data_IF_586582572142
#
_entry.id   IF_586582572142
#
_cell.length_a   1.000
_cell.length_b   1.000
_cell.length_c   1.000
_cell.angle_alpha   90.00
_cell.angle_beta   90.00
_cell.angle_gamma   90.00
#
_symmetry.space_group_name_H-M   'P 1'
#
loop_
_entity.id
_entity.type
_entity.pdbx_description
1 polymer ?
#
# COMPACT_ATOMS: atom_id res chain seq x y z
N UNK A 1 -25.04 4.91 33.09
CA UNK A 1 -24.62 4.46 31.66
C UNK A 1 -23.99 5.84 30.96
N UNK A 2 -22.86 5.30 30.77
CA UNK A 2 -21.34 6.36 30.30
C UNK A 2 -22.05 6.82 28.49
N UNK A 3 -22.30 7.82 29.12
CA UNK A 3 -23.11 8.51 27.36
C UNK A 3 -21.59 8.81 26.42
N UNK A 4 -20.32 8.54 26.80
CA UNK A 4 -19.30 8.88 26.07
C UNK A 4 -18.82 7.45 25.28
N UNK A 5 -18.22 7.69 24.37
CA UNK A 5 -18.35 5.89 23.32
C UNK A 5 -16.45 6.20 23.68
N UNK A 6 -16.36 4.53 24.33
CA UNK A 6 -14.55 4.21 24.27
C UNK A 6 -14.50 4.74 23.09
N UNK A 7 -12.67 4.30 23.26
CA UNK A 7 -11.92 4.63 22.15
C UNK A 7 -10.96 3.48 21.81
N UNK A 8 -11.81 2.56 21.61
CA UNK A 8 -11.09 0.76 21.55
C UNK A 8 -11.06 0.74 20.14
N UNK A 9 -11.36 1.37 19.06
CA UNK A 9 -11.18 1.37 17.52
C UNK A 9 -10.19 2.78 17.66
N UNK A 10 -9.33 3.54 17.85
CA UNK A 10 -8.49 4.09 18.06
C UNK A 10 -7.39 2.90 18.11
N UNK A 11 -7.23 1.89 19.04
CA UNK A 11 -6.07 1.76 19.38
C UNK A 11 -6.00 0.23 18.30
N UNK A 12 -7.05 -0.11 17.64
CA UNK A 12 -7.15 -0.27 16.57
C UNK A 12 -6.29 0.04 15.52
N UNK A 13 -6.89 1.26 15.29
CA UNK A 13 -6.27 1.88 13.95
C UNK A 13 -4.69 2.23 14.37
N UNK A 14 -4.15 2.10 15.75
CA UNK A 14 -2.36 2.66 16.25
C UNK A 14 -2.25 1.20 15.81
N UNK A 15 -2.93 0.30 16.20
CA UNK A 15 -2.11 -1.50 15.68
C UNK A 15 -1.62 -1.65 14.13
N UNK A 16 -2.92 -0.85 13.55
CA UNK A 16 -2.71 -1.20 11.67
C UNK A 16 -1.52 0.04 11.41
N UNK A 17 -1.26 1.11 12.02
CA UNK A 17 0.12 1.87 11.82
C UNK A 17 1.04 1.56 12.14
N UNK A 18 1.15 0.57 13.00
CA UNK A 18 2.17 0.59 13.87
C UNK A 18 3.00 -0.98 12.76
N UNK A 19 1.79 -1.58 12.00
CA UNK A 19 1.87 -2.60 11.25
C UNK A 19 2.36 -2.24 10.14
N UNK A 20 1.96 -1.51 9.49
CA UNK A 20 2.39 -0.78 8.25
C UNK A 20 4.13 0.12 8.52
N UNK A 21 4.34 0.08 9.91
CA UNK A 21 5.25 0.84 10.02
C UNK A 21 6.40 -0.49 9.84
N UNK A 22 5.81 -1.50 11.05
CA UNK A 22 6.98 -2.40 10.51
C UNK A 22 6.91 -3.14 8.63
N UNK A 23 5.87 -3.04 8.58
CA UNK A 23 6.05 -3.57 7.03
C UNK A 23 6.94 -2.85 6.26
N UNK A 24 6.73 -1.77 6.28
CA UNK A 24 8.37 -0.97 5.65
C UNK A 24 9.71 -0.46 6.29
N UNK A 25 10.01 -0.95 7.19
CA UNK A 25 11.13 -1.48 8.05
C UNK A 25 11.64 -2.24 7.07
N UNK A 26 10.82 -3.67 7.39
CA UNK A 26 11.64 -4.81 6.45
C UNK A 26 11.50 -5.01 4.83
N UNK A 27 10.55 -3.86 4.45
CA UNK A 27 10.62 -4.06 2.91
C UNK A 27 12.15 -2.85 2.40
N UNK A 28 11.93 -1.93 3.21
CA UNK A 28 13.76 -1.06 2.85
C UNK A 28 14.45 -1.33 3.50
N UNK A 29 14.62 -1.92 4.35
CA UNK A 29 16.04 -2.65 5.16
C UNK A 29 16.66 -3.62 4.67
N UNK A 30 16.42 -4.02 3.22
CA UNK A 30 17.08 -5.09 2.51
C UNK A 30 17.61 -3.94 1.74
N UNK A 31 17.14 -3.29 1.20
CA UNK A 31 17.62 -2.03 -0.27
C UNK A 31 18.96 -1.89 0.63
N UNK A 32 19.15 -1.28 2.08
CA UNK A 32 20.03 -0.63 2.35
C UNK A 32 21.60 -1.33 2.39
N UNK A 33 20.76 -2.78 3.19
CA UNK A 33 21.92 -4.12 3.30
C UNK A 33 22.61 -4.74 2.05
N UNK A 34 21.70 -4.70 0.68
CA UNK A 34 22.15 -4.79 -0.32
C UNK A 34 23.38 -4.94 -0.73
N UNK A 35 24.64 -4.01 -0.64
CA UNK A 35 25.43 -3.53 -1.33
C UNK A 35 26.55 -4.60 -0.27
N UNK A 36 26.66 -4.93 0.72
CA UNK A 36 27.19 -5.18 1.94
C UNK A 36 26.40 -6.61 2.03
N UNK A 37 25.37 -7.00 1.69
CA UNK A 37 25.47 -8.75 0.76
C UNK A 37 25.84 -8.89 0.14
N UNK A 38 25.73 -8.22 -1.09
CA UNK A 38 26.14 -8.51 -2.37
C UNK A 38 28.01 -8.85 -2.49
N UNK A 39 29.01 -7.78 -1.59
CA UNK A 39 29.94 -7.95 -1.15
C UNK A 39 30.40 -9.46 -0.86
N UNK A 40 29.42 -10.00 0.47
CA UNK A 40 29.83 -10.78 1.01
C UNK A 40 29.19 -12.12 0.37
N UNK A 41 27.90 -11.94 -0.05
CA UNK A 41 27.74 -13.36 -0.79
C UNK A 41 28.31 -13.44 -2.22
N UNK A 42 28.92 -12.50 -2.78
CA UNK A 42 29.57 -12.41 -3.84
C UNK A 42 28.29 -12.41 -5.45
N UNK A 43 27.42 -11.74 -5.19
CA UNK A 43 26.29 -11.50 -5.84
C UNK A 43 27.05 -10.65 -6.97
N UNK A 44 26.09 -11.58 -8.25
CA UNK A 44 26.15 -10.95 -9.58
C UNK A 44 24.96 -9.65 -9.96
N UNK A 45 25.19 -8.84 -10.53
CA UNK A 45 24.37 -7.66 -10.67
C UNK A 45 22.51 -8.68 -11.12
N UNK A 46 22.83 -9.60 -11.80
CA UNK A 46 21.38 -9.99 -12.19
C UNK A 46 20.53 -10.90 -10.86
N UNK A 47 21.66 -11.80 -10.48
CA UNK A 47 21.20 -12.40 -8.83
C UNK A 47 20.38 -11.49 -7.77
N UNK A 48 21.00 -10.02 -8.02
CA UNK A 48 20.70 -8.88 -7.00
C UNK A 48 19.45 -8.84 -7.48
N UNK A 49 18.97 -8.22 -8.81
CA UNK A 49 17.65 -8.03 -9.43
C UNK A 49 16.61 -9.16 -9.23
N UNK A 50 16.94 -10.65 -9.09
CA UNK A 50 15.94 -11.68 -8.79
C UNK A 50 16.01 -11.62 -7.35
N UNK A 51 16.84 -11.40 -6.43
CA UNK A 51 16.87 -11.24 -4.90
C UNK A 51 15.48 -9.95 -4.54
N UNK A 52 15.25 -8.87 -5.40
CA UNK A 52 14.11 -7.93 -5.11
C UNK A 52 12.87 -8.13 -5.83
N UNK A 53 13.32 -8.43 -7.21
CA UNK A 53 11.58 -9.14 -7.89
C UNK A 53 10.64 -10.36 -6.93
N UNK A 54 12.29 -11.29 -6.52
CA UNK A 54 11.19 -12.02 -5.93
C UNK A 54 10.34 -12.16 -4.90
N UNK A 55 10.45 -11.17 -4.05
CA UNK A 55 9.78 -10.68 -3.18
C UNK A 55 8.24 -10.39 -3.76
N UNK A 56 8.49 -9.42 -4.63
CA UNK A 56 7.31 -8.81 -5.61
C UNK A 56 6.79 -9.20 -6.09
N UNK A 57 7.03 -10.47 -6.96
CA UNK A 57 6.39 -11.36 -7.11
C UNK A 57 5.95 -12.58 -6.52
N UNK A 58 6.35 -12.99 -4.94
CA UNK A 58 5.38 -13.65 -4.55
C UNK A 58 4.87 -13.44 -3.74
N UNK A 59 4.75 -11.55 -3.32
CA UNK A 59 3.99 -10.70 -2.94
C UNK A 59 2.60 -10.72 -3.71
N UNK A 60 2.37 -10.51 -5.33
CA UNK A 60 1.60 -10.32 -5.70
C UNK A 60 0.59 -11.82 -5.76
N UNK A 61 1.34 -12.25 -5.93
CA UNK A 61 0.30 -14.05 -6.12
C UNK A 61 -0.07 -14.38 -4.60
N UNK A 62 0.24 -13.76 -3.90
CA UNK A 62 -0.42 -14.33 -2.68
C UNK A 62 -1.23 -13.36 -1.70
N UNK A 63 -1.42 -12.35 -2.44
CA UNK A 63 -1.96 -10.77 -2.21
C UNK A 63 -3.91 -11.31 -2.26
N UNK A 64 -4.11 -11.91 -3.05
CA UNK A 64 -5.80 -12.29 -3.47
C UNK A 64 -6.16 -12.81 -2.06
N UNK A 65 -5.65 -14.66 -2.43
CA UNK A 65 -5.51 -15.66 -1.21
C UNK A 65 -5.26 -14.89 0.43
N UNK A 66 -4.33 -13.93 0.04
CA UNK A 66 -4.22 -13.82 2.04
C UNK A 66 -5.31 -13.00 2.47
N UNK A 67 -5.78 -12.03 1.63
CA UNK A 67 -6.95 -10.96 1.89
C UNK A 67 -8.23 -11.89 1.93
N UNK A 68 -8.14 -13.10 1.05
CA UNK A 68 -9.69 -14.04 1.31
C UNK A 68 -9.67 -14.93 2.05
N UNK A 69 -8.31 -15.05 2.87
CA UNK A 69 -8.51 -15.85 3.67
C UNK A 69 -8.77 -15.18 5.11
N UNK A 70 -8.69 -13.72 4.81
CA UNK A 70 -8.74 -12.99 6.22
C UNK A 70 -10.29 -12.58 6.37
N UNK A 71 -10.87 -12.72 5.28
CA UNK A 71 -12.73 -12.91 4.82
C UNK A 71 -13.09 -13.97 5.82
N UNK A 72 -11.88 -15.37 5.76
CA UNK A 72 -13.02 -16.28 5.96
C UNK A 72 -12.79 -16.84 7.27
N UNK A 73 -11.74 -16.21 7.88
CA UNK A 73 -11.15 -17.49 9.16
C UNK A 73 -10.98 -16.09 10.26
N UNK A 74 -11.26 -14.78 9.73
CA UNK A 74 -10.91 -13.43 10.40
C UNK A 74 -9.52 -13.32 10.24
N UNK A 75 -9.28 -11.77 10.27
CA UNK A 75 -8.13 -11.09 10.38
C UNK A 75 -7.41 -10.96 11.50
N UNK A 76 -8.19 -11.33 12.66
CA UNK A 76 -7.16 -11.73 13.72
C UNK A 76 -6.12 -13.08 13.93
N UNK A 77 -6.19 -14.07 13.31
CA UNK A 77 -5.78 -15.13 13.14
C UNK A 77 -4.72 -15.25 11.83
N UNK A 78 -5.44 -14.63 11.33
CA UNK A 78 -4.77 -14.53 9.62
C UNK A 78 -3.64 -13.09 9.85
N UNK A 79 -3.42 -12.03 10.47
CA UNK A 79 -2.45 -11.37 10.78
C UNK A 79 -1.45 -11.88 11.64
N UNK A 80 -1.54 -12.36 12.46
CA UNK A 80 -1.04 -12.86 13.90
C UNK A 80 0.00 -14.41 12.56
N UNK A 81 -0.67 -15.15 12.08
CA UNK A 81 0.14 -15.85 11.17
C UNK A 81 0.62 -15.39 10.03
N UNK A 82 0.40 -14.27 9.39
CA UNK A 82 1.42 -13.46 8.39
C UNK A 82 2.47 -13.26 8.83
N UNK A 83 2.05 -12.35 10.36
CA UNK A 83 3.74 -11.26 10.81
C UNK A 83 4.12 -12.30 11.04
N UNK A 84 4.16 -13.50 12.03
CA UNK A 84 4.78 -14.71 12.81
C UNK A 84 5.67 -14.88 11.30
N UNK A 85 5.21 -15.14 9.79
CA UNK A 85 6.12 -15.91 8.74
C UNK A 85 6.95 -15.17 8.52
N UNK A 86 6.08 -13.37 8.03
CA UNK A 86 7.54 -12.98 7.38
C UNK A 86 8.24 -12.48 8.64
N UNK A 87 8.19 -12.53 9.60
CA UNK A 87 9.15 -11.64 11.06
C UNK A 87 10.58 -13.14 11.20
N UNK A 88 10.14 -14.42 10.52
CA UNK A 88 10.83 -15.53 10.66
C UNK A 88 11.72 -15.64 9.50
N UNK A 89 11.14 -15.21 8.42
CA UNK A 89 11.74 -15.21 6.88
C UNK A 89 12.66 -13.20 7.00
N UNK A 90 12.44 -12.40 7.53
CA UNK A 90 13.17 -11.83 8.27
C UNK A 90 14.29 -11.83 8.71
N UNK A 91 13.66 -12.55 9.93
CA UNK A 91 15.29 -13.07 10.34
C UNK A 91 15.96 -13.72 9.72
N UNK A 92 15.88 -15.02 9.03
CA UNK A 92 16.40 -15.96 8.02
C UNK A 92 17.11 -15.10 6.94
N UNK A 93 16.77 -13.88 6.78
CA UNK A 93 17.03 -13.19 5.68
C UNK A 93 18.54 -13.23 6.39
N UNK A 94 18.97 -12.72 7.24
CA UNK A 94 20.42 -12.76 8.80
C UNK A 94 20.99 -14.12 8.26
N UNK A 95 20.46 -15.21 8.22
CA UNK A 95 20.94 -16.61 7.99
C UNK A 95 21.65 -17.09 6.89
N UNK A 96 21.34 -16.28 5.46
CA UNK A 96 21.57 -16.86 4.42
C UNK A 96 22.87 -16.73 4.09
N UNK A 97 23.39 -18.11 3.12
CA UNK A 97 25.11 -18.68 2.97
C UNK A 97 24.96 -18.30 1.55
N UNK A 98 24.45 -18.62 0.40
CA UNK A 98 24.52 -18.35 -1.01
C UNK A 98 23.29 -17.74 -1.34
N UNK A 99 23.22 -17.11 -2.96
CA UNK A 99 22.55 -16.00 -3.64
C UNK A 99 20.90 -16.90 -3.57
N UNK A 100 20.97 -18.23 -4.06
CA UNK A 100 19.60 -18.75 -3.69
C UNK A 100 19.15 -18.99 -2.50
N UNK A 101 19.56 -19.33 -1.59
CA UNK A 101 18.83 -19.32 -0.39
C UNK A 101 18.51 -17.91 -0.10
N UNK A 102 19.28 -16.68 -0.39
CA UNK A 102 18.61 -15.28 -0.50
C UNK A 102 17.13 -14.98 -1.30
N UNK A 103 17.55 -15.14 -2.69
CA UNK A 103 16.11 -15.91 -3.14
C UNK A 103 14.83 -16.31 -2.52
N UNK A 104 15.22 -17.87 -2.40
CA UNK A 104 13.84 -18.03 -1.44
C UNK A 104 13.32 -17.61 -0.12
N UNK A 105 14.77 -16.97 0.25
CA UNK A 105 14.27 -16.41 1.64
C UNK A 105 13.11 -15.15 1.57
N UNK A 106 13.66 -14.38 0.63
CA UNK A 106 13.46 -13.15 -0.57
C UNK A 106 11.61 -13.82 -0.53
N UNK A 107 11.42 -14.78 -1.55
CA UNK A 107 10.29 -15.30 -1.91
C UNK A 107 9.06 -15.76 -0.57
N UNK A 108 9.65 -16.65 0.46
CA UNK A 108 9.00 -17.03 1.56
C UNK A 108 8.72 -15.77 2.11
N UNK A 109 9.91 -14.66 2.30
CA UNK A 109 9.29 -13.37 2.99
C UNK A 109 8.44 -12.76 1.98
N UNK A 110 8.27 -12.73 1.08
CA UNK A 110 7.20 -11.71 0.52
C UNK A 110 5.51 -12.39 0.12
N UNK A 111 5.82 -13.90 0.32
CA UNK A 111 4.54 -15.12 -0.07
C UNK A 111 3.60 -14.73 1.68
N UNK A 112 4.64 -14.52 2.68
CA UNK A 112 3.92 -14.58 4.22
C UNK A 112 3.85 -13.12 3.98
N UNK A 113 4.37 -11.99 3.83
CA UNK A 113 3.88 -10.36 3.99
C UNK A 113 2.47 -10.30 3.47
N UNK A 114 2.26 -10.80 2.02
CA UNK A 114 0.95 -10.88 1.37
C UNK A 114 0.02 -11.53 2.31
N UNK A 115 -1.44 -10.27 1.73
CA UNK A 115 -2.20 -10.16 2.34
C UNK A 115 -2.34 -9.31 3.68
N UNK A 116 -1.14 -8.73 4.08
CA UNK A 116 -1.15 -7.88 5.64
C UNK A 116 -2.08 -6.57 5.43
N UNK A 117 -2.10 -5.83 3.77
CA UNK A 117 -3.03 -4.61 4.05
C UNK A 117 -3.94 -5.08 3.51
N UNK A 118 -4.55 -6.15 2.89
CA UNK A 118 -5.99 -6.29 2.78
C UNK A 118 -6.43 -6.82 4.04
N UNK A 119 -5.80 -7.44 5.14
CA UNK A 119 -5.90 -7.84 6.12
C UNK A 119 -6.15 -6.64 7.19
N UNK A 120 -5.49 -5.47 7.15
CA UNK A 120 -5.66 -4.42 7.52
C UNK A 120 -6.47 -3.52 7.31
N UNK A 121 -7.10 -3.42 6.29
CA UNK A 121 -8.22 -2.80 5.72
C UNK A 121 -9.71 -3.40 6.44
N UNK A 122 -9.61 -5.20 6.32
CA UNK A 122 -10.66 -5.63 6.36
C UNK A 122 -10.65 -5.26 8.22
N UNK A 123 -9.75 -4.81 8.92
CA UNK A 123 -9.87 -4.88 10.66
C UNK A 123 -10.00 -3.35 10.75
N UNK A 124 -9.73 -2.12 9.75
CA UNK A 124 -10.38 -0.77 9.79
C UNK A 124 -12.42 -1.02 9.21
N UNK A 125 -12.56 -1.90 8.40
CA UNK A 125 -13.58 -1.75 7.60
C UNK A 125 -14.30 -2.06 9.01
N UNK A 126 -13.88 -2.98 9.92
CA UNK A 126 -15.17 -3.65 11.26
C UNK A 126 -14.87 -2.71 11.79
N UNK A 127 -13.76 -2.30 12.66
CA UNK A 127 -13.93 -1.58 13.83
C UNK A 127 -14.13 0.02 13.27
N UNK A 128 -14.37 0.40 12.32
CA UNK A 128 -14.17 1.80 11.95
C UNK A 128 -15.82 2.52 11.39
N UNK A 129 -16.44 3.28 11.71
CA UNK A 129 -17.58 3.97 10.87
C UNK A 129 -17.07 4.56 9.94
N UNK A 130 -17.75 4.66 8.62
CA UNK A 130 -17.69 4.59 7.32
C UNK A 130 -16.99 6.48 7.44
N UNK A 131 -17.31 7.15 8.07
CA UNK A 131 -17.06 8.31 7.68
C UNK A 131 -15.68 8.76 8.65
N UNK A 132 -15.11 7.59 9.55
CA UNK A 132 -13.29 7.56 9.91
C UNK A 132 -12.27 6.70 8.99
N UNK A 133 -12.88 6.15 8.31
CA UNK A 133 -12.08 5.03 7.07
C UNK A 133 -11.29 6.01 6.36
N UNK A 134 -11.71 6.79 5.59
CA UNK A 134 -10.28 7.62 4.96
C UNK A 134 -9.57 8.15 5.75
N UNK A 135 -9.88 9.12 6.94
CA UNK A 135 -8.91 9.48 8.15
C UNK A 135 -7.60 7.84 8.37
N UNK A 136 -8.11 7.21 8.61
CA UNK A 136 -7.66 5.83 9.11
C UNK A 136 -7.02 5.36 8.45
N UNK A 137 -6.95 5.74 7.19
CA UNK A 137 -6.27 5.11 5.95
C UNK A 137 -5.01 5.98 5.58
N UNK A 138 -5.29 7.38 5.64
CA UNK A 138 -4.62 8.45 5.41
C UNK A 138 -3.36 8.57 6.78
N UNK A 139 -3.82 8.02 7.93
CA UNK A 139 -2.90 8.01 8.63
C UNK A 139 -2.11 6.96 8.65
N UNK A 140 -2.18 5.23 8.35
CA UNK A 140 -1.63 4.10 7.71
C UNK A 140 -0.79 4.67 6.61
N UNK A 141 -1.55 5.34 5.57
CA UNK A 141 -0.51 5.05 4.32
C UNK A 141 0.58 6.56 4.52
N UNK A 142 0.40 7.92 5.34
CA UNK A 142 1.23 8.70 5.82
C UNK A 142 2.41 7.87 6.63
N UNK A 143 1.61 7.18 7.95
CA UNK A 143 3.07 6.37 8.44
C UNK A 143 3.53 5.23 8.03
N UNK A 144 3.58 4.73 6.29
CA UNK A 144 4.33 4.04 5.59
C UNK A 144 5.34 5.07 4.66
N UNK A 145 5.12 6.49 4.72
CA UNK A 145 5.48 7.25 3.83
C UNK A 145 6.76 7.86 4.90
N UNK A 146 6.27 7.70 6.33
CA UNK A 146 7.26 8.77 7.24
C UNK A 146 8.40 7.39 7.62
N UNK A 147 8.06 6.37 7.83
CA UNK A 147 8.71 5.05 8.30
C UNK A 147 9.63 4.98 7.08
N UNK A 148 9.46 4.82 5.94
CA UNK A 148 9.99 4.77 4.23
C UNK A 148 11.42 5.74 4.34
N UNK A 149 11.00 6.81 4.62
CA UNK A 149 11.99 7.96 4.50
C UNK A 149 12.88 7.88 5.64
N UNK A 150 12.46 7.23 7.02
CA UNK A 150 13.49 7.26 8.20
C UNK A 150 14.22 5.89 8.19
N UNK A 151 13.33 4.85 7.52
CA UNK A 151 14.09 3.56 7.36
C UNK A 151 15.90 3.22 7.11
N UNK A 152 15.60 4.13 6.20
CA UNK A 152 17.55 3.86 6.01
C UNK A 152 18.63 4.30 6.76
N UNK A 153 18.26 5.43 7.20
CA UNK A 153 18.83 5.53 8.43
C UNK A 153 19.03 4.80 10.00
N UNK A 154 17.75 4.26 10.15
CA UNK A 154 18.03 3.74 11.48
C UNK A 154 18.52 2.19 10.92
N UNK A 155 18.39 1.32 9.83
CA UNK A 155 19.19 0.82 9.28
C UNK A 155 20.50 0.82 9.66
N UNK A 156 21.11 1.77 8.92
CA UNK A 156 22.70 2.12 8.70
C UNK A 156 22.99 1.92 9.67
N UNK A 157 22.23 2.75 10.78
CA UNK A 157 22.90 3.14 12.42
C UNK A 157 22.75 1.10 13.29
N UNK A 158 22.28 0.69 12.62
CA UNK A 158 21.56 -0.76 13.39
C UNK A 158 23.34 -1.58 12.57
N UNK A 159 23.12 -1.33 11.32
CA UNK A 159 24.17 -1.82 10.88
C UNK A 159 25.33 -1.88 11.11
N UNK A 160 25.82 -0.35 10.90
CA UNK A 160 26.78 -0.22 11.52
C UNK A 160 27.48 -0.59 13.05
N UNK A 161 26.48 -0.95 13.94
CA UNK A 161 26.71 -1.31 15.53
C UNK A 161 26.53 -2.95 15.63
N UNK A 162 25.89 -3.59 15.16
CA UNK A 162 25.71 -4.82 15.44
C UNK A 162 26.20 -5.61 13.81
N UNK A 163 26.17 -4.83 12.48
CA UNK A 163 26.07 -6.24 11.59
C UNK A 163 24.93 -6.34 10.61
N UNK A 164 24.53 -6.10 9.18
CA UNK A 164 23.39 -6.46 8.73
C UNK A 164 22.92 -7.83 9.14
N UNK A 165 23.21 -8.50 9.28
CA UNK A 165 22.78 -10.33 10.00
C UNK A 165 22.04 -9.45 11.27
N UNK A 166 22.31 -9.45 12.23
CA UNK A 166 22.03 -9.17 13.54
C UNK A 166 20.90 -8.25 13.49
N UNK A 167 20.63 -6.94 12.43
CA UNK A 167 20.06 -5.94 12.15
C UNK A 167 18.29 -6.65 11.58
N UNK A 168 18.77 -7.69 10.79
CA UNK A 168 17.60 -8.08 10.28
C UNK A 168 16.48 -9.45 11.51
N UNK A 169 17.67 -9.82 11.90
CA UNK A 169 17.49 -10.80 13.57
C UNK A 169 16.38 -10.09 14.39
N UNK A 170 16.93 -8.53 14.69
CA UNK A 170 16.36 -7.63 15.78
C UNK A 170 14.93 -7.20 14.83
N UNK A 171 14.43 -6.89 13.52
CA UNK A 171 13.46 -6.66 12.78
C UNK A 171 12.94 -7.80 13.23
N UNK A 172 12.87 -9.66 12.95
CA UNK A 172 12.02 -10.04 13.00
C UNK A 172 11.47 -10.38 14.41
N UNK A 173 12.28 -10.14 15.58
CA UNK A 173 11.83 -9.66 17.11
C UNK A 173 10.74 -9.11 16.91
N UNK A 174 10.86 -7.73 16.35
CA UNK A 174 10.13 -6.30 16.59
C UNK A 174 8.88 -6.91 15.80
N UNK A 175 8.46 -7.70 14.83
CA UNK A 175 7.17 -8.50 14.36
C UNK A 175 6.70 -9.20 14.82
N UNK A 176 7.11 -10.24 16.10
CA UNK A 176 6.78 -11.23 16.75
C UNK A 176 6.22 -10.39 17.85
N UNK A 177 6.71 -9.91 18.40
CA UNK A 177 6.15 -9.01 19.67
C UNK A 177 4.95 -8.23 19.13
N UNK A 178 4.57 -7.14 17.63
CA UNK A 178 3.71 -6.43 17.60
C UNK A 178 2.67 -7.94 17.43
N UNK A 179 2.73 -9.12 16.88
CA UNK A 179 1.59 -10.66 16.39
C UNK A 179 1.48 -10.71 17.76
N UNK A 180 1.95 -11.26 19.32
CA UNK A 180 1.83 -11.32 20.04
C UNK A 180 0.79 -10.25 20.97
N UNK A 181 0.87 -9.15 20.74
CA UNK A 181 -0.04 -8.09 21.43
C UNK A 181 -0.71 -7.79 20.28
N UNK A 182 -0.50 -7.58 19.53
CA UNK A 182 -2.46 -7.62 18.46
C UNK A 182 -2.81 -9.02 18.76
N UNK A 183 -2.61 -10.27 18.71
CA UNK A 183 -3.28 -11.09 18.78
C UNK A 183 -4.34 -11.56 20.09
N UNK A 184 -3.31 -10.48 21.23
CA UNK A 184 -4.18 -10.73 22.82
C UNK A 184 -5.03 -9.95 22.68
N UNK A 185 -4.62 -8.29 21.81
CA UNK A 185 -5.74 -7.14 22.13
C UNK A 185 -6.82 -7.72 21.45
N UNK A 186 -6.55 -7.99 20.40
CA UNK A 186 -7.91 -7.57 18.98
C UNK A 186 -8.61 -8.53 19.38
N UNK A 187 -9.92 -8.49 19.15
CA UNK A 187 -11.39 -9.41 18.46
C UNK A 187 -11.79 -8.79 17.11
N UNK A 188 -12.33 -9.73 16.55
CA UNK A 188 -12.71 -10.10 14.95
C UNK A 188 -13.97 -9.69 15.52
N UNK A 189 -14.68 -9.72 15.99
CA UNK A 189 -16.09 -8.69 16.83
C UNK A 189 -16.23 -8.22 17.69
N UNK A 190 -16.62 -6.44 17.31
CA UNK A 190 -16.16 -5.69 18.23
C UNK A 190 -16.95 -5.70 19.51
N UNK A 191 -18.35 -6.29 19.65
CA UNK A 191 -19.31 -6.85 20.64
C UNK A 191 -18.78 -7.82 22.20
N UNK A 192 -17.46 -8.24 21.27
CA UNK A 192 -16.77 -9.18 22.49
C UNK A 192 -15.85 -8.49 22.93
N UNK A 193 -15.21 -7.27 22.47
CA UNK A 193 -14.05 -7.01 23.56
C UNK A 193 -14.24 -5.63 24.60
N UNK A 194 -13.74 -6.32 25.60
CA UNK A 194 -14.51 -5.80 27.01
C UNK A 194 -13.93 -4.25 27.01
N UNK A 195 -13.16 -3.29 26.07
CA UNK A 195 -12.90 -2.47 26.61
C UNK A 195 -14.13 -1.49 25.41
N UNK A 196 -14.85 -2.40 24.81
CA UNK A 196 -15.91 -1.32 23.88
C UNK A 196 -17.72 -1.31 24.92
N UNK A 197 -18.26 0.01 24.66
CA UNK A 197 -19.17 0.22 25.34
C UNK A 197 -19.99 0.09 24.64
N UNK A 198 -21.13 0.27 24.82
CA UNK A 198 -22.83 0.02 23.88
C UNK A 198 -22.59 1.42 23.19
N UNK A 199 -21.98 3.13 23.56
CA UNK A 199 -22.05 4.01 22.82
C UNK A 199 -21.14 3.78 21.96
N UNK A 200 -19.67 3.60 21.77
CA UNK A 200 -19.17 2.86 20.50
C UNK A 200 -19.54 1.70 19.78
N UNK A 201 -20.56 0.45 20.22
CA UNK A 201 -20.62 -0.26 19.34
C UNK A 201 -21.78 0.37 18.61
N UNK A 202 -22.68 1.24 18.56
CA UNK A 202 -23.64 1.99 18.01
C UNK A 202 -23.08 2.78 17.65
N UNK A 203 -21.91 3.09 16.80
CA UNK A 203 -21.28 3.85 15.60
C UNK A 203 -20.53 2.83 14.92
N UNK A 204 -20.05 1.97 15.33
CA UNK A 204 -19.75 0.62 14.19
C UNK A 204 -20.63 0.00 13.63
N UNK A 205 -19.95 -0.73 11.98
CA UNK A 205 -21.19 -1.10 10.94
C UNK A 205 -22.11 -2.49 11.79
N UNK A 206 -22.71 -2.51 10.95
CA UNK A 206 -23.83 -3.55 11.22
C UNK A 206 -23.20 -4.92 11.77
N UNK A 207 -23.00 -5.88 12.29
CA UNK A 207 -22.57 -7.18 12.39
C UNK A 207 -22.86 -8.08 11.00
N UNK A 208 -23.63 -8.25 10.56
CA UNK A 208 -24.06 -8.69 9.50
C UNK A 208 -23.21 -7.66 8.22
N UNK A 209 -23.09 -6.61 7.97
CA UNK A 209 -22.02 -6.27 6.88
C UNK A 209 -20.61 -6.43 7.32
N UNK A 210 -20.51 -7.18 8.75
CA UNK A 210 -18.78 -7.30 8.76
C UNK A 210 -18.79 -8.58 9.58
N UNK A 211 -19.50 -9.89 9.54
CA UNK A 211 -18.97 -10.90 9.48
C UNK A 211 -18.39 -11.78 8.97
N UNK A 212 -17.92 -12.63 9.90
CA UNK A 212 -16.50 -13.97 8.79
C UNK A 212 -17.28 -14.44 8.22
N UNK A 213 -16.94 -14.70 6.85
CA UNK A 213 -17.99 -15.54 5.45
C UNK A 213 -17.60 -16.80 5.45
N UNK A 214 -17.87 -17.53 6.50
CA UNK A 214 -17.44 -18.66 7.21
C UNK A 214 -17.90 -19.79 5.89
N UNK A 215 -18.76 -19.57 5.18
CA UNK A 215 -19.37 -19.86 3.60
C UNK A 215 -18.45 -20.20 2.25
N UNK A 216 -17.55 -19.11 2.70
CA UNK A 216 -16.09 -19.23 1.65
C UNK A 216 -16.39 -17.98 0.84
N UNK A 217 -16.05 -17.49 -0.22
CA UNK A 217 -15.43 -16.11 -1.02
C UNK A 217 -16.21 -16.79 -1.91
N UNK A 218 -17.56 -15.69 -2.26
CA UNK A 218 -17.87 -15.56 -3.76
C UNK A 218 -17.05 -15.45 -4.88
N UNK A 219 -16.17 -16.23 -5.58
CA UNK A 219 -15.47 -15.53 -6.62
C UNK A 219 -16.39 -15.32 -7.64
N UNK A 220 -17.27 -15.63 -8.13
CA UNK A 220 -17.99 -15.09 -9.56
C UNK A 220 -18.34 -14.21 -9.40
N UNK A 221 -19.37 -13.85 -7.82
CA UNK A 221 -19.51 -12.45 -7.54
C UNK A 221 -18.89 -11.25 -7.37
N UNK A 222 -17.71 -11.44 -7.35
CA UNK A 222 -16.49 -10.44 -6.73
C UNK A 222 -16.12 -9.84 -7.89
N UNK A 223 -15.55 -11.17 -9.23
CA UNK A 223 -14.99 -10.92 -9.73
C UNK A 223 -15.71 -10.73 -11.13
N UNK A 224 -17.19 -11.28 -11.33
CA UNK A 224 -17.86 -10.31 -12.13
C UNK A 224 -18.49 -8.94 -11.72
N UNK A 225 -18.19 -8.35 -11.04
CA UNK A 225 -18.53 -6.89 -10.38
C UNK A 225 -17.84 -5.87 -10.97
N UNK A 226 -18.26 -5.12 -12.18
CA UNK A 226 -17.52 -4.11 -12.69
C UNK A 226 -16.64 -3.26 -11.55
N UNK A 227 -17.01 -2.66 -10.54
CA UNK A 227 -16.49 -2.07 -9.65
C UNK A 227 -15.25 -2.21 -8.75
N UNK A 228 -15.11 -3.44 -8.99
CA UNK A 228 -13.59 -4.56 -8.41
C UNK A 228 -12.75 -4.50 -9.38
N UNK A 229 -13.38 -4.35 -10.82
CA UNK A 229 -11.82 -3.97 -11.74
C UNK A 229 -11.73 -3.14 -12.09
N UNK A 230 -12.91 -1.96 -12.07
CA UNK A 230 -12.35 -0.33 -11.64
C UNK A 230 -11.66 -0.06 -11.29
N UNK A 231 -11.72 -0.51 -9.68
CA UNK A 231 -10.99 -0.45 -8.02
C UNK A 231 -9.46 -0.93 -8.56
N UNK A 232 -9.32 -1.82 -9.28
CA UNK A 232 -8.03 -2.86 -9.50
C UNK A 232 -6.94 -1.99 -10.67
N UNK A 233 -8.02 -1.75 -11.70
CA UNK A 233 -7.07 -0.92 -13.04
C UNK A 233 -6.83 1.01 -12.20
N UNK A 234 -7.81 1.44 -11.67
CA UNK A 234 -7.28 2.50 -11.25
C UNK A 234 -5.79 2.57 -10.25
N UNK A 235 -5.98 1.35 -9.46
CA UNK A 235 -4.88 1.91 -8.82
C UNK A 235 -3.72 0.86 -9.29
N UNK A 236 -3.92 -0.19 -10.39
CA UNK A 236 -2.35 -0.33 -11.41
C UNK A 236 -2.16 0.96 -11.75
N UNK A 237 -3.16 1.95 -11.94
CA UNK A 237 -2.73 3.50 -12.79
C UNK A 237 -1.95 4.14 -11.60
N UNK A 238 -2.13 3.81 -10.60
CA UNK A 238 -1.39 4.77 -9.54
C UNK A 238 -0.39 4.06 -8.82
N UNK A 239 0.14 2.84 -8.68
CA UNK A 239 1.02 2.51 -8.26
C UNK A 239 2.19 2.15 -9.49
N UNK A 240 1.79 2.13 -11.00
CA UNK A 240 3.14 2.26 -11.94
C UNK A 240 3.59 3.51 -11.78
N UNK A 241 2.96 4.73 -11.47
CA UNK A 241 3.91 5.92 -11.44
C UNK A 241 4.71 5.95 -10.06
N UNK A 242 4.02 5.43 -9.30
CA UNK A 242 4.64 5.32 -7.70
C UNK A 242 6.07 4.19 -7.79
N UNK A 243 5.90 3.15 -8.20
CA UNK A 243 6.81 2.45 -8.86
C UNK A 243 8.50 2.98 -9.39
N UNK A 244 7.83 3.91 -10.52
CA UNK A 244 8.87 4.99 -11.01
C UNK A 244 9.66 5.39 -10.05
N UNK A 245 8.95 6.48 -9.08
CA UNK A 245 9.57 6.96 -8.26
C UNK A 245 10.81 6.19 -7.26
N UNK A 246 10.28 4.95 -6.70
CA UNK A 246 11.19 4.28 -6.18
C UNK A 246 12.48 3.68 -6.98
N UNK A 247 11.94 3.15 -8.20
CA UNK A 247 13.43 2.38 -8.79
C UNK A 247 14.06 3.40 -9.62
N UNK A 248 13.45 4.47 -10.40
CA UNK A 248 14.67 4.67 -11.45
C UNK A 248 14.61 6.61 -11.29
N UNK A 249 14.08 6.71 -10.17
CA UNK A 249 13.78 8.27 -10.11
C UNK A 249 15.55 8.63 -9.15
N UNK A 250 15.95 7.89 -8.90
CA UNK A 250 18.18 8.22 -8.35
C UNK A 250 18.84 7.53 -9.80
N UNK A 251 18.48 6.83 -10.37
CA UNK A 251 18.77 6.58 -11.94
C UNK A 251 18.83 7.71 -12.74
N UNK A 252 17.57 8.25 -12.91
CA UNK A 252 17.20 9.51 -13.72
C UNK A 252 18.15 10.62 -13.43
N UNK A 253 17.75 11.12 -12.04
CA UNK A 253 18.81 11.99 -11.33
C UNK A 253 19.88 11.79 -11.91
N UNK A 254 20.90 11.06 -11.31
CA UNK A 254 22.23 10.73 -11.49
C UNK A 254 22.57 10.98 -13.14
N UNK A 255 21.96 10.35 -14.17
CA UNK A 255 22.38 9.69 -15.42
C UNK A 255 21.85 10.92 -16.40
N UNK A 256 20.03 11.57 -16.43
CA UNK A 256 19.58 12.52 -17.07
C UNK A 256 20.09 13.91 -16.44
N UNK A 257 20.16 13.92 -15.51
CA UNK A 257 19.94 15.49 -14.65
C UNK A 257 21.65 15.68 -13.91
N UNK A 258 22.51 15.30 -13.82
CA UNK A 258 23.67 14.74 -13.33
C UNK A 258 24.18 15.31 -12.22
N UNK A 259 22.51 14.71 -11.08
CA UNK A 259 22.70 14.87 -10.15
C UNK A 259 23.87 14.52 -9.22
N UNK A 260 24.92 15.42 -7.91
CA UNK A 260 25.64 14.20 -6.76
C UNK A 260 24.71 13.67 -6.43
N UNK A 261 25.05 12.13 -5.64
CA UNK A 261 24.63 10.82 -5.06
C UNK A 261 24.28 11.93 -4.13
N UNK A 262 24.42 12.65 -2.94
CA UNK A 262 24.03 13.38 -1.83
C UNK A 262 22.56 13.99 -2.06
N UNK A 263 22.92 14.70 -3.47
CA UNK A 263 21.94 15.52 -4.07
C UNK A 263 20.93 14.72 -4.53
N UNK A 264 21.01 13.86 -5.32
CA UNK A 264 20.51 12.91 -5.74
C UNK A 264 19.17 12.10 -4.92
N UNK A 265 19.84 11.51 -3.47
CA UNK A 265 19.37 11.10 -2.82
C UNK A 265 18.37 11.99 -1.97
N UNK A 266 18.74 13.17 -1.39
CA UNK A 266 17.31 14.14 -0.84
C UNK A 266 16.53 14.63 -1.93
N UNK A 267 16.94 14.91 -3.08
CA UNK A 267 15.79 15.28 -4.22
C UNK A 267 14.89 13.89 -3.93
N UNK A 268 15.36 12.78 -4.47
CA UNK A 268 14.44 11.59 -4.67
C UNK A 268 13.49 11.29 -3.16
N UNK A 269 13.70 11.95 -1.92
CA UNK A 269 12.73 11.96 -0.82
C UNK A 269 11.72 12.76 -1.17
N UNK A 270 11.70 13.63 -2.14
CA UNK A 270 10.38 14.79 -1.99
C UNK A 270 8.93 14.25 -2.53
N UNK A 271 9.02 13.51 -3.53
CA UNK A 271 7.65 12.87 -4.13
C UNK A 271 7.29 11.72 -2.60
N UNK A 272 8.01 11.50 -1.82
CA UNK A 272 7.73 10.70 -1.00
C UNK A 272 7.18 11.53 0.23
N UNK A 273 7.41 12.54 0.67
CA UNK A 273 7.15 13.70 1.65
C UNK A 273 6.05 14.09 1.24
N UNK A 274 6.07 14.92 0.19
CA UNK A 274 4.34 15.80 -0.37
C UNK A 274 3.61 14.44 -0.30
N UNK A 275 3.99 13.58 -1.00
CA UNK A 275 2.47 12.28 -1.36
C UNK A 275 2.05 12.02 0.70
N UNK A 276 3.14 11.70 1.43
CA UNK A 276 2.67 12.40 2.96
C UNK A 276 1.54 13.09 3.12
N UNK A 277 1.64 14.64 2.98
CA UNK A 277 1.14 16.23 2.72
C UNK A 277 -0.34 15.02 1.88
N UNK A 278 -0.49 14.82 0.28
CA UNK A 278 -1.11 14.69 -0.31
C UNK A 278 -2.18 13.77 0.81
N UNK A 279 -1.76 12.37 1.34
CA UNK A 279 -2.57 11.59 2.03
C UNK A 279 -3.51 12.46 2.95
N UNK A 280 -2.81 13.09 3.88
CA UNK A 280 -3.34 14.23 4.85
C UNK A 280 -4.31 15.07 4.38
N UNK A 281 -4.08 15.68 3.45
CA UNK A 281 -4.99 16.81 2.95
C UNK A 281 -6.60 16.13 2.08
N UNK A 282 -6.48 14.98 1.73
CA UNK A 282 -7.28 13.97 1.08
C UNK A 282 -8.14 13.71 2.09
N UNK A 283 -7.54 13.24 3.69
CA UNK A 283 -8.41 12.85 4.74
C UNK A 283 -9.30 13.69 5.29
N UNK A 284 -8.79 15.57 5.26
CA UNK A 284 -9.18 16.31 5.48
C UNK A 284 -10.70 16.72 4.15
N UNK A 285 -10.32 17.04 3.27
CA UNK A 285 -11.11 17.30 2.25
C UNK A 285 -11.93 16.16 2.03
N UNK A 286 -12.47 14.83 1.82
CA UNK A 286 -13.11 13.86 2.14
C UNK A 286 -14.67 14.28 2.61
N UNK A 287 -14.44 14.38 4.30
CA UNK A 287 -15.61 14.85 4.63
C UNK A 287 -16.52 15.84 4.50
N UNK A 288 -15.56 16.67 4.13
CA UNK A 288 -16.19 18.36 3.64
C UNK A 288 -16.88 17.92 2.63
N UNK A 289 -16.71 17.64 1.39
CA UNK A 289 -17.15 17.52 0.34
C UNK A 289 -18.02 16.52 0.53
N UNK A 290 -18.06 15.75 1.27
CA UNK A 290 -19.25 14.39 1.31
C UNK A 290 -20.15 15.46 1.91
N UNK A 291 -19.99 16.37 3.12
CA UNK A 291 -21.32 16.91 3.93
C UNK A 291 -21.72 18.19 2.56
N UNK A 292 -21.21 18.89 1.95
CA UNK A 292 -21.72 19.53 0.81
C UNK A 292 -22.06 18.81 -0.02
N UNK A 293 -22.17 18.05 -0.72
CA UNK A 293 -22.68 17.30 -2.03
C UNK A 293 -23.60 15.81 -1.41
N UNK A 294 -23.49 15.88 -0.12
CA UNK A 294 -24.28 14.72 0.53
C UNK A 294 -24.50 13.49 -0.17
N UNK A 295 -22.99 13.02 -0.81
CA UNK A 295 -22.65 11.49 -1.18
C UNK A 295 -21.31 11.52 -1.03
N UNK A 296 -20.75 10.11 -0.41
CA UNK A 296 -19.26 9.87 -0.08
C UNK A 296 -18.82 9.45 -1.62
N UNK A 297 -19.10 8.85 -2.56
CA UNK A 297 -19.01 7.85 -3.69
C UNK A 297 -18.85 9.50 -4.53
N UNK A 298 -19.26 10.96 -4.61
CA UNK A 298 -19.08 11.82 -5.34
C UNK A 298 -17.37 12.70 -4.73
N UNK A 299 -17.89 12.74 -3.20
CA UNK A 299 -16.25 13.32 -2.66
C UNK A 299 -15.38 12.88 -3.01
N UNK A 300 -14.93 11.49 -3.11
CA UNK A 300 -14.22 10.48 -3.55
C UNK A 300 -13.76 10.03 -5.32
N UNK A 301 -14.80 10.71 -6.10
CA UNK A 301 -14.49 11.22 -7.30
C UNK A 301 -13.70 11.84 -7.44
N UNK A 302 -14.41 13.08 -6.93
CA UNK A 302 -13.43 14.25 -7.25
C UNK A 302 -12.25 14.51 -6.83
N UNK A 303 -12.10 14.07 -5.59
CA UNK A 303 -10.62 13.83 -5.05
C UNK A 303 -9.60 13.20 -6.19
N UNK A 304 -10.24 11.57 -6.85
CA UNK A 304 -9.49 11.16 -7.39
C UNK A 304 -9.48 11.24 -8.93
N UNK A 305 -10.37 12.21 -9.77
CA UNK A 305 -10.12 12.76 -10.53
C UNK A 305 -9.22 14.13 -10.55
N UNK A 306 -9.05 14.81 -9.29
CA UNK A 306 -8.24 15.46 -9.39
C UNK A 306 -6.97 15.34 -9.24
N UNK A 307 -6.66 14.12 -8.00
CA UNK A 307 -5.43 13.94 -7.97
C UNK A 307 -4.77 13.17 -9.08
N UNK A 308 -5.59 12.31 -9.85
CA UNK A 308 -4.93 11.39 -11.11
C UNK A 308 -4.69 12.50 -12.27
N UNK A 309 -5.24 13.85 -12.33
CA UNK A 309 -5.33 14.94 -13.33
C UNK A 309 -3.83 15.59 -12.82
N UNK A 310 -3.80 16.13 -11.28
CA UNK A 310 -3.05 16.75 -11.17
C UNK A 310 -1.71 16.10 -11.04
N UNK A 311 -1.41 14.72 -10.81
CA UNK A 311 -0.29 14.10 -11.30
C UNK A 311 0.13 13.96 -12.46
N UNK A 312 -0.72 13.58 -13.67
CA UNK A 312 -0.25 13.95 -15.02
C UNK A 312 0.09 15.10 -15.34
N UNK A 313 -0.66 16.08 -15.09
CA UNK A 313 -0.05 17.94 -15.41
C UNK A 313 0.95 17.74 -14.67
N UNK A 314 1.32 17.57 -13.42
CA UNK A 314 2.60 17.66 -12.63
C UNK A 314 4.00 16.79 -13.16
N UNK A 315 3.38 15.13 -13.72
CA UNK A 315 4.49 15.13 -14.77
C UNK A 315 4.87 15.81 -16.41
N UNK A 316 3.71 16.18 -16.87
CA UNK A 316 4.05 16.90 -18.14
C UNK A 316 4.96 18.13 -17.89
N UNK A 317 4.54 19.22 -16.66
CA UNK A 317 5.30 20.56 -16.32
C UNK A 317 6.60 19.73 -16.19
N UNK A 318 6.83 19.15 -15.26
CA UNK A 318 8.03 18.43 -14.69
C UNK A 318 9.11 18.05 -16.32
N UNK A 319 8.47 17.46 -17.24
CA UNK A 319 9.60 17.35 -18.74
C UNK A 319 9.92 18.91 -19.05
N UNK A 320 9.01 19.86 -19.22
CA UNK A 320 9.56 21.31 -19.25
C UNK A 320 10.72 22.31 -18.53
N UNK A 321 10.65 21.56 -17.27
CA UNK A 321 11.63 22.48 -16.42
C UNK A 321 13.09 21.80 -16.30
N UNK A 322 13.72 22.75 -16.66
CA UNK A 322 15.54 22.60 -16.94
C UNK A 322 16.26 22.48 -15.61
N UNK A 323 15.70 23.33 -14.31
CA UNK A 323 16.19 23.79 -13.19
C UNK A 323 15.50 22.15 -12.37
N UNK A 324 16.91 21.14 -11.70
CA UNK A 324 16.84 20.34 -11.06
C UNK A 324 15.87 20.06 -10.00
N UNK A 325 16.30 21.49 -8.95
CA UNK A 325 15.71 21.42 -7.94
C UNK A 325 13.66 22.07 -7.91
N UNK A 326 13.59 22.57 -8.92
CA UNK A 326 12.11 23.30 -9.39
C UNK A 326 11.51 22.04 -9.85
N UNK A 327 12.63 21.64 -11.26
CA UNK A 327 11.94 20.30 -11.39
C UNK A 327 11.06 19.03 -10.36
N UNK A 328 12.20 18.67 -9.53
CA UNK A 328 12.19 17.87 -8.82
C UNK A 328 11.32 18.01 -7.26
N UNK A 329 10.79 19.95 -7.10
CA UNK A 329 9.58 19.87 -6.52
C UNK A 329 8.15 19.43 -7.36
N UNK A 330 8.20 20.12 -8.84
CA UNK A 330 6.75 19.43 -9.35
C UNK A 330 6.63 17.72 -9.41
N UNK A 331 7.38 17.32 -9.67
CA UNK A 331 7.93 15.79 -9.55
C UNK A 331 7.05 15.06 -8.28
N UNK A 332 7.27 16.28 -7.01
CA UNK A 332 6.98 16.03 -5.99
C UNK A 332 5.74 16.30 -5.87
N UNK A 333 4.81 17.44 -6.42
CA UNK A 333 3.51 17.54 -6.42
C UNK A 333 2.83 16.23 -6.96
N UNK A 334 3.78 15.87 -8.40
CA UNK A 334 2.83 14.45 -8.34
C UNK A 334 2.78 13.63 -7.41
N UNK A 335 3.84 13.51 -7.02
CA UNK A 335 4.12 12.42 -5.39
C UNK A 335 2.75 12.93 -4.82
N UNK A 336 2.47 13.73 -4.31
CA UNK A 336 1.40 14.41 -3.48
C UNK A 336 0.10 14.37 -4.29
N UNK A 337 0.13 14.39 -5.57
CA UNK A 337 -1.53 13.93 -6.24
C UNK A 337 -1.63 12.47 -6.55
N UNK A 338 -0.37 11.91 -6.55
CA UNK A 338 -0.66 10.69 -6.49
C UNK A 338 -1.08 10.03 -5.34
N UNK A 339 -0.75 10.21 -4.30
CA UNK A 339 -1.01 9.93 -2.66
C UNK A 339 -2.28 10.86 -2.11
N UNK A 340 -2.76 11.47 -2.45
CA UNK A 340 -4.05 12.33 -2.55
C UNK A 340 -5.45 11.13 -3.15
N UNK A 341 -4.97 10.64 -3.52
CA UNK A 341 -5.93 9.29 -4.11
C UNK A 341 -6.22 8.03 -3.69
N UNK A 342 -4.56 7.35 -2.11
CA UNK A 342 -4.72 6.50 -1.89
C UNK A 342 -5.74 6.42 -0.74
N UNK A 343 -6.32 7.04 0.18
CA UNK A 343 -7.23 7.17 1.44
C UNK A 343 -8.20 6.24 0.91
N UNK A 344 -8.90 7.43 -0.44
CA UNK A 344 -10.10 7.40 -1.17
C UNK A 344 -10.66 5.85 -1.77
N UNK A 345 -9.09 5.75 -2.54
CA UNK A 345 -9.16 4.14 -3.11
C UNK A 345 -9.11 3.43 -2.19
N UNK A 346 -8.56 3.33 -0.98
CA UNK A 346 -8.10 1.87 -0.15
C UNK A 346 -9.94 1.92 0.96
N UNK A 347 -10.50 3.22 1.05
CA UNK A 347 -11.86 2.92 1.84
C UNK A 347 -12.88 2.71 0.93
N UNK A 348 -12.89 2.87 -0.64
CA UNK A 348 -13.64 2.34 -1.32
C UNK A 348 -13.49 0.67 -1.49
N UNK A 349 -12.63 0.01 -1.24
CA UNK A 349 -12.33 -1.36 -0.89
C UNK A 349 -13.09 -2.09 -0.09
N UNK A 350 -13.31 -1.04 0.91
CA UNK A 350 -13.69 -1.36 1.98
C UNK A 350 -15.29 -1.75 2.09
N UNK A 351 -15.95 -0.23 1.22
CA UNK A 351 -17.61 0.22 1.32
C UNK A 351 -17.81 -0.71 0.20
N UNK A 352 -17.11 -1.02 -0.82
CA UNK A 352 -17.74 -2.14 -1.97
C UNK A 352 -17.69 -3.49 -1.62
N UNK A 353 -16.43 -4.09 -1.17
CA UNK A 353 -15.82 -5.15 -0.29
C UNK A 353 -16.81 -5.50 0.60
N UNK A 354 -17.43 -4.78 1.42
CA UNK A 354 -18.67 -4.83 2.45
C UNK A 354 -17.75 -6.20 3.48
N UNK A 355 -18.47 -7.18 3.45
CA UNK A 355 -17.78 -8.76 4.39
C UNK A 355 -16.54 -9.26 3.77
N UNK A 356 -16.32 -9.07 2.01
CA UNK A 356 -15.18 -9.08 1.49
C UNK A 356 -13.96 -8.12 1.69
N UNK A 357 -14.16 -7.15 1.90
CA UNK A 357 -13.25 -5.80 2.08
C UNK A 357 -11.56 -6.43 1.59
N UNK A 358 -11.17 -7.82 2.53
CA UNK A 358 -9.93 -7.94 2.44
C UNK A 358 -9.88 -8.91 1.07
N UNK A 359 -10.97 -9.24 0.16
CA UNK A 359 -10.59 -9.85 -0.92
C UNK A 359 -10.75 -9.06 -1.98
N UNK A 360 -11.21 -8.07 -1.79
CA UNK A 360 -11.73 -7.03 -2.85
C UNK A 360 -10.21 -5.65 -2.83
N UNK A 361 -9.96 -5.53 -1.69
CA UNK A 361 -8.36 -5.33 -1.39
C UNK A 361 -7.47 -5.87 -2.02
N UNK A 362 -7.25 -7.04 -1.44
CA UNK A 362 -6.08 -7.98 -2.13
C UNK A 362 -6.28 -7.79 -3.49
N UNK A 363 -7.37 -7.90 -4.20
CA UNK A 363 -7.77 -7.66 -6.49
C UNK A 363 -6.89 -6.74 -6.40
N UNK A 364 -7.39 -5.14 -5.64
CA UNK A 364 -7.21 -3.95 -5.77
C UNK A 364 -5.33 -4.00 -5.46
N UNK A 365 -4.97 -4.61 -4.82
CA UNK A 365 -2.88 -4.25 -4.10
C UNK A 365 -2.52 -4.96 -5.10
N UNK A 366 -3.04 -6.48 -5.52
CA UNK A 366 -2.50 -7.32 -6.59
C UNK A 366 -2.24 -6.38 -8.20
N UNK A 367 -3.14 -5.85 -8.35
CA UNK A 367 -3.26 -5.80 -9.39
C UNK A 367 -1.62 -4.13 -9.55
N UNK A 368 -1.78 -3.28 -8.47
CA UNK A 368 -0.81 -2.23 -8.24
C UNK A 368 0.54 -3.18 -8.15
N UNK A 369 0.59 -4.61 -7.78
CA UNK A 369 1.82 -4.75 -8.02
C UNK A 369 2.33 -5.37 -9.13
N UNK A 370 1.37 -6.36 -9.62
CA UNK A 370 1.60 -6.26 -11.29
C UNK A 370 2.34 -4.83 -12.03
N UNK A 371 1.20 -4.02 -11.55
CA UNK A 371 2.32 -2.50 -12.10
C UNK A 371 3.13 -1.66 -12.01
N UNK A 372 3.35 -2.28 -10.62
CA UNK A 372 4.99 -2.09 -10.27
C UNK A 372 6.11 -2.88 -11.32
N UNK A 373 6.10 -4.35 -10.94
CA UNK A 373 6.63 -4.94 -12.13
C UNK A 373 6.55 -4.63 -13.33
N UNK A 374 5.49 -4.00 -13.79
CA UNK A 374 5.49 -3.69 -15.38
C UNK A 374 6.42 -2.19 -15.51
N UNK A 375 6.35 -1.34 -14.79
CA UNK A 375 6.50 0.06 -14.92
C UNK A 375 8.33 -0.50 -14.50
N UNK A 376 8.67 -1.28 -13.75
CA UNK A 376 9.89 -1.14 -14.18
C UNK A 376 10.76 -1.76 -14.98
N UNK A 377 10.31 -2.73 -15.65
CA UNK A 377 10.02 -3.79 -16.68
C UNK A 377 10.56 -2.58 -18.49
N UNK A 378 9.33 -2.10 -18.53
CA UNK A 378 8.91 -1.10 -19.36
C UNK A 378 9.73 -0.13 -19.73
N UNK A 379 10.00 0.73 -18.52
CA UNK A 379 11.08 2.09 -18.43
C UNK A 379 12.48 1.30 -18.92
N UNK A 380 12.71 0.31 -18.12
CA UNK A 380 14.07 -0.34 -18.76
C UNK A 380 14.13 -0.51 -20.38
N UNK A 381 13.24 -0.96 -21.11
CA UNK A 381 13.19 -1.21 -22.29
C UNK A 381 12.84 -0.14 -23.30
N UNK A 382 11.94 1.03 -22.82
CA UNK A 382 12.00 2.55 -23.40
C UNK A 382 13.29 3.37 -23.01
N UNK A 383 14.23 3.29 -22.15
CA UNK A 383 15.36 3.64 -22.42
C UNK A 383 16.35 2.63 -23.42
N UNK A 384 16.34 1.63 -23.41
CA UNK A 384 16.82 1.17 -24.43
C UNK A 384 17.16 0.88 -25.69
N UNK A 385 15.52 1.09 -25.94
CA UNK A 385 14.65 1.30 -27.83
C UNK A 385 15.01 3.22 -27.44
N UNK A 386 15.09 3.97 -26.73
CA UNK A 386 15.49 5.35 -26.81
C UNK A 386 16.57 6.04 -26.91
N UNK A 387 17.37 4.97 -26.85
CA UNK A 387 19.03 5.53 -26.73
C UNK A 387 18.66 6.15 -25.40
N UNK A 388 18.41 6.33 -23.99
CA UNK A 388 18.19 6.77 -23.14
C UNK A 388 17.62 7.79 -22.82
N UNK A 389 16.08 8.22 -23.51
CA UNK A 389 15.32 9.08 -23.85
C UNK A 389 14.16 8.94 -22.49
N UNK A 390 14.11 9.59 -21.42
CA UNK A 390 13.34 9.46 -20.60
C UNK A 390 12.11 9.92 -20.59
N UNK A 391 12.01 11.85 -21.55
CA UNK A 391 10.89 12.09 -21.88
C UNK A 391 9.80 11.31 -22.37
N UNK A 392 9.67 10.37 -22.80
CA UNK A 392 8.64 9.02 -23.32
C UNK A 392 8.43 8.96 -22.31
N UNK A 393 9.27 7.87 -21.45
CA UNK A 393 8.63 7.32 -19.88
C UNK A 393 7.56 8.16 -19.36
N UNK A 394 7.73 9.53 -19.26
CA UNK A 394 7.50 10.38 -18.60
C UNK A 394 5.52 10.43 -18.83
N UNK A 395 5.60 10.89 -20.42
CA UNK A 395 4.35 10.66 -21.08
C UNK A 395 3.67 9.48 -21.11
N UNK A 396 4.18 8.46 -21.05
CA UNK A 396 3.67 7.28 -20.99
C UNK A 396 2.97 7.10 -19.46
N UNK A 397 3.73 7.86 -18.48
CA UNK A 397 3.15 7.26 -17.56
C UNK A 397 1.76 8.49 -16.98
N UNK A 398 2.17 9.52 -17.36
CA UNK A 398 0.78 10.60 -17.44
C UNK A 398 -0.25 10.24 -18.11
N UNK A 399 0.04 9.33 -19.44
CA UNK A 399 -1.29 8.63 -19.76
C UNK A 399 -1.93 7.44 -19.39
N UNK A 400 -1.41 7.06 -18.27
CA UNK A 400 -1.37 5.95 -17.28
C UNK A 400 -2.13 6.60 -16.74
N UNK A 401 -1.50 7.80 -15.89
CA UNK A 401 -2.71 8.34 -14.67
C UNK A 401 -4.12 9.17 -15.57
N UNK A 402 -4.39 9.71 -16.48
CA UNK A 402 -4.98 9.99 -17.33
C UNK A 402 -6.17 8.53 -17.06
N UNK A 403 -5.62 7.23 -17.47
CA UNK A 403 -6.78 6.19 -17.75
C UNK A 403 -7.50 6.27 -16.07
N UNK A 404 -6.44 6.02 -15.25
CA UNK A 404 -7.20 6.11 -13.57
C UNK A 404 -8.22 6.94 -13.40
N UNK A 405 -8.07 8.32 -14.13
CA UNK A 405 -9.06 9.40 -13.91
C UNK A 405 -10.58 8.85 -14.25
N UNK A 406 -10.24 8.52 -15.67
CA UNK A 406 -11.71 7.91 -16.17
C UNK A 406 -11.71 6.89 -15.81
N UNK A 407 -11.43 5.60 -15.24
CA UNK A 407 -11.89 4.54 -13.97
C UNK A 407 -12.77 5.39 -13.02
N UNK A 408 -12.29 6.33 -12.14
CA UNK A 408 -13.20 7.08 -11.17
C UNK A 408 -14.31 7.89 -11.82
N UNK A 409 -14.09 7.89 -13.06
CA UNK A 409 -16.02 8.67 -13.47
C UNK A 409 -16.84 7.68 -13.61
N UNK A 410 -16.41 6.31 -13.83
CA UNK A 410 -17.52 4.96 -13.76
C UNK A 410 -17.46 4.39 -12.55
N UNK A 411 -16.53 4.47 -11.43
CA UNK A 411 -16.49 4.07 -9.88
C UNK A 411 -17.76 4.09 -9.07
N UNK A 412 -18.62 3.23 -8.80
CA UNK A 412 -19.47 3.29 -7.66
C UNK A 412 -18.72 2.84 -6.53
N UNK A 413 -17.84 4.32 -5.63
CA UNK A 413 -16.99 3.92 -4.64
C UNK A 413 -17.98 3.66 -3.13
N UNK A 414 -18.80 3.46 -3.25
CA UNK A 414 -19.52 3.51 -2.13
C UNK A 414 -20.28 1.65 -1.50
N UNK A 415 -21.51 1.77 -2.63
CA UNK A 415 -22.30 1.18 -2.27
C UNK A 415 -21.40 -0.55 -3.05
N UNK A 416 -22.39 -1.46 -1.77
CA UNK A 416 -21.57 -2.90 -1.47
C UNK A 416 -21.96 -3.57 -2.63
N UNK A 417 -20.66 -4.75 -3.13
CA UNK A 417 -21.14 -5.77 -4.51
C UNK A 417 -22.33 -6.73 -4.02
N UNK A 418 -22.72 -6.77 -2.92
CA UNK A 418 -24.10 -7.98 -2.71
C UNK A 418 -25.28 -7.20 -3.29
N UNK A 419 -25.39 -5.70 -2.74
CA UNK A 419 -26.18 -5.04 -3.37
C UNK A 419 -26.61 -4.85 -4.67
N UNK A 420 -25.14 -4.23 -5.58
CA UNK A 420 -25.67 -4.04 -7.12
C UNK A 420 -25.56 -4.98 -7.46
N UNK A 421 -25.28 -6.48 -7.31
CA UNK A 421 -25.74 -8.00 -8.10
C UNK A 421 -27.55 -7.68 -8.04
N UNK A 422 -27.90 -7.96 -6.84
CA UNK A 422 -29.25 -7.57 -6.34
C UNK A 422 -29.98 -6.65 -7.47
N UNK A 423 -29.59 -5.43 -7.45
CA UNK A 423 -30.49 -4.65 -8.77
C UNK A 423 -29.63 -4.57 -9.74
N UNK A 424 -28.78 -5.36 -10.25
CA UNK A 424 -28.44 -6.29 -11.59
C UNK A 424 -28.97 -7.01 -12.21
N UNK A 425 -30.03 -8.02 -11.22
CA UNK A 425 -29.96 -9.49 -11.39
C UNK A 425 -32.03 -8.71 -11.19
N UNK A 426 -32.49 -7.58 -10.79
CA UNK A 426 -34.07 -7.05 -11.02
C UNK A 426 -33.81 -6.25 -12.03
N UNK A 427 -32.84 -5.85 -12.62
CA UNK A 427 -32.83 -4.91 -13.95
C UNK A 427 -32.75 -5.34 -15.27
N UNK A 428 -32.09 -7.01 -14.93
CA UNK A 428 -32.31 -7.95 -16.10
C UNK A 428 -33.96 -9.17 -16.45
#
# INVERSE_FOLDING_TARGET
MDSTPSKARYIVTAFAVTLAVITYIDRVGISVALPLIRDELKLSPIQMGWTLAAFAWAYALFEIPGGALGDRIGPRRVLMRIVIWWSFFTAATGWVWNPTSLVVTRSLFGAGEAGAFPNITRVLATWLPVKERERAQAIVWLATRVSGAFTPLLVAMLISGIGWRRTFEVFGVLGVIWAVLFYRWYRDVPSEHPAVNAAELAMLPPAKDTAIAHTGVPWGLIFSNPNVWLLSLQYMCLAYGWWFYINWLPTYLRDARGASFRMGALLAGLPLLLGGAGCLVSAFLVPRLTKRYGSVSIARRIIAVTGFVGASTSIVIFTRIADPVQAMFVLGMAGFFNDFVMPAAWASTMDVGGRYAGTVSGAMNMMGSVAGALSVTVVGYLLAWTSGNWTLTFYISSGIYLLGAICWLFLDSHTPIERQTVAMRQAA
#
